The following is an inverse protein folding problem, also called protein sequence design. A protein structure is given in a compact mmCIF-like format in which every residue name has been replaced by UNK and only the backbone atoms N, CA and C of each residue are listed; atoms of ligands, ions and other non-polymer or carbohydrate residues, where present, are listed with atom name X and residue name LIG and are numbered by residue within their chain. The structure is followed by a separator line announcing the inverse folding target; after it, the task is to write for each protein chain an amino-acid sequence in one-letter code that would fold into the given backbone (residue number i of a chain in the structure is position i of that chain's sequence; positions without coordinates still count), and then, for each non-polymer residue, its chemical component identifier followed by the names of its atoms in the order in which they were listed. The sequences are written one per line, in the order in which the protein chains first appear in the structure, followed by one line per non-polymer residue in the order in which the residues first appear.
data_IF_885970330376
#
_entry.id   IF_885970330376
#
_cell.length_a   1.000
_cell.length_b   1.000
_cell.length_c   1.000
_cell.angle_alpha   90.00
_cell.angle_beta   90.00
_cell.angle_gamma   90.00
#
_symmetry.space_group_name_H-M   'P 1'
#
loop_
_entity.id
_entity.type
_entity.pdbx_description
1 polymer ?
#
# COMPACT_ATOMS: atom_id res chain seq x y z
N UNK A 1 39.67 -23.69 24.00
CA UNK A 1 38.60 -22.93 23.24
C UNK A 1 37.22 -23.40 23.26
N UNK A 2 36.51 -23.37 23.83
CA UNK A 2 35.22 -24.10 23.78
C UNK A 2 34.04 -23.56 22.94
N UNK A 3 33.43 -24.52 22.15
CA UNK A 3 32.20 -24.07 21.12
C UNK A 3 31.06 -23.90 21.64
N UNK A 4 30.47 -22.63 21.72
CA UNK A 4 29.58 -22.73 22.28
C UNK A 4 28.11 -23.03 21.56
N UNK A 5 27.48 -24.46 21.16
CA UNK A 5 27.05 -24.62 21.00
C UNK A 5 25.55 -23.92 20.76
N UNK A 6 25.51 -23.45 19.11
CA UNK A 6 24.50 -22.56 19.15
C UNK A 6 22.88 -23.26 19.44
N UNK A 7 21.98 -22.70 20.49
CA UNK A 7 20.96 -23.22 20.40
C UNK A 7 20.02 -22.87 19.08
N UNK A 8 19.50 -23.91 18.86
CA UNK A 8 18.75 -24.35 17.82
C UNK A 8 17.47 -23.10 17.85
N UNK A 9 17.28 -22.57 17.29
CA UNK A 9 15.56 -21.84 17.63
C UNK A 9 14.67 -22.65 17.78
N UNK A 10 13.44 -22.64 18.89
CA UNK A 10 12.73 -23.38 19.36
C UNK A 10 11.51 -23.00 18.25
N UNK A 11 11.51 -24.12 17.55
CA UNK A 11 9.95 -23.49 16.67
C UNK A 11 8.98 -23.64 17.32
N UNK A 12 7.95 -22.73 17.61
CA UNK A 12 6.54 -22.69 17.90
C UNK A 12 5.95 -23.23 16.50
N UNK A 13 4.97 -24.05 16.98
CA UNK A 13 3.42 -23.93 15.57
C UNK A 13 2.42 -23.77 16.25
N UNK A 14 1.61 -22.61 15.79
CA UNK A 14 0.42 -22.08 15.40
C UNK A 14 -0.53 -23.15 14.94
N UNK A 15 -1.28 -23.78 15.27
CA UNK A 15 -2.80 -24.47 14.15
C UNK A 15 -4.28 -23.54 15.06
N UNK A 16 -4.90 -23.02 13.84
CA UNK A 16 -5.70 -22.19 14.12
C UNK A 16 -6.89 -23.29 13.77
N UNK A 17 -7.61 -23.18 14.61
CA UNK A 17 -8.73 -24.59 14.56
C UNK A 17 -10.14 -23.67 14.08
N UNK A 18 -10.37 -23.56 12.78
CA UNK A 18 -11.87 -23.35 12.29
C UNK A 18 -13.06 -23.72 13.27
N UNK A 19 -12.93 -24.78 14.09
CA UNK A 19 -14.41 -25.37 14.15
C UNK A 19 -14.45 -24.68 16.07
N UNK A 20 -13.47 -23.83 16.27
CA UNK A 20 -12.94 -23.82 17.98
C UNK A 20 -13.29 -22.31 18.37
N UNK A 21 -12.88 -21.38 17.43
CA UNK A 21 -12.43 -20.05 17.28
C UNK A 21 -11.37 -19.54 17.97
N UNK A 22 -10.54 -20.95 18.25
CA UNK A 22 -9.18 -20.78 19.33
C UNK A 22 -7.65 -21.34 18.42
N UNK A 23 -6.86 -21.16 18.68
CA UNK A 23 -5.22 -21.25 18.16
C UNK A 23 -4.95 -22.23 19.65
N UNK A 24 -4.43 -22.93 18.78
CA UNK A 24 -3.63 -23.89 20.05
C UNK A 24 -1.91 -23.57 19.83
N UNK A 25 -1.25 -23.21 20.70
CA UNK A 25 0.31 -23.22 20.50
C UNK A 25 0.88 -24.44 20.95
N UNK A 26 2.00 -25.06 20.00
CA UNK A 26 2.88 -26.03 20.36
C UNK A 26 4.19 -25.57 20.51
N UNK A 27 4.61 -26.02 21.41
CA UNK A 27 5.94 -25.60 21.88
C UNK A 27 7.08 -26.80 22.09
N UNK A 28 7.90 -26.78 21.82
CA UNK A 28 9.41 -28.04 21.99
C UNK A 28 9.96 -27.60 23.02
N UNK A 29 9.62 -28.09 24.58
CA UNK A 29 11.06 -28.01 24.84
C UNK A 29 12.36 -28.62 24.90
N UNK A 30 13.24 -28.12 26.10
CA UNK A 30 14.81 -28.45 25.49
C UNK A 30 15.07 -30.44 25.94
N UNK A 31 14.32 -30.31 26.43
CA UNK A 31 14.27 -32.43 26.90
C UNK A 31 13.37 -33.03 25.30
N UNK A 32 12.96 -32.33 24.70
CA UNK A 32 11.96 -32.99 23.67
C UNK A 32 10.76 -33.37 23.92
N UNK A 33 9.84 -32.95 25.16
CA UNK A 33 8.74 -32.58 25.05
C UNK A 33 8.03 -31.94 24.39
N UNK A 34 6.70 -32.16 24.47
CA UNK A 34 6.10 -31.02 23.43
C UNK A 34 4.82 -30.55 24.36
N UNK A 35 4.75 -29.34 24.42
CA UNK A 35 3.26 -28.61 25.33
C UNK A 35 2.61 -27.96 24.54
N UNK A 36 0.95 -28.17 24.68
CA UNK A 36 0.02 -27.62 23.77
C UNK A 36 -0.56 -26.35 24.84
N UNK A 37 -0.67 -25.18 24.50
CA UNK A 37 -1.72 -24.16 25.32
C UNK A 37 -2.72 -23.69 24.01
N UNK A 38 -4.02 -23.62 24.61
CA UNK A 38 -4.63 -22.69 23.62
C UNK A 38 -4.77 -21.64 24.41
N UNK A 39 -4.99 -20.58 23.26
CA UNK A 39 -4.71 -19.06 23.17
C UNK A 39 -6.41 -18.43 22.73
N UNK A 40 -6.15 -17.66 22.84
CA UNK A 40 -7.50 -16.53 22.54
C UNK A 40 -6.72 -15.75 21.28
N UNK A 41 -7.87 -15.76 19.89
CA UNK A 41 -7.31 -14.74 18.89
C UNK A 41 -6.77 -12.96 19.38
N UNK A 42 -7.16 -12.86 19.85
CA UNK A 42 -7.18 -11.82 20.64
C UNK A 42 -5.50 -11.18 21.55
N UNK A 43 -5.86 -12.46 22.21
CA UNK A 43 -4.21 -12.62 22.81
C UNK A 43 -3.01 -12.66 21.83
N UNK A 44 -2.96 -13.68 21.04
CA UNK A 44 -2.32 -14.00 20.30
C UNK A 44 -2.04 -12.17 19.10
N UNK A 45 -2.92 -11.91 18.46
CA UNK A 45 -2.57 -10.57 17.84
C UNK A 45 -2.49 -9.86 19.23
N UNK A 46 -2.30 -9.20 20.29
CA UNK A 46 -1.64 -8.83 21.48
C UNK A 46 -0.03 -8.94 21.47
N UNK A 47 -0.09 -10.42 21.66
CA UNK A 47 1.59 -11.08 21.69
C UNK A 47 1.96 -10.44 20.52
N UNK A 48 1.80 -10.56 18.78
CA UNK A 48 2.35 -10.08 18.17
C UNK A 48 2.52 -9.12 18.05
N UNK A 49 1.70 -8.06 18.39
CA UNK A 49 1.90 -6.85 18.35
C UNK A 49 2.96 -6.00 19.48
N UNK A 50 2.83 -7.17 20.20
CA UNK A 50 4.04 -6.36 21.26
C UNK A 50 5.25 -6.85 21.34
N UNK A 51 5.41 -7.94 20.48
CA UNK A 51 6.47 -8.31 19.80
C UNK A 51 7.56 -7.71 18.59
N UNK A 52 6.71 -7.10 18.29
CA UNK A 52 7.34 -5.29 17.42
C UNK A 52 7.90 -4.99 18.32
N UNK A 53 9.03 -4.95 18.32
CA UNK A 53 10.14 -3.88 19.03
C UNK A 53 9.88 -2.44 18.50
N UNK A 54 10.53 -1.70 19.21
CA UNK A 54 10.13 -0.23 18.91
C UNK A 54 10.99 0.41 17.87
N UNK A 55 12.12 -0.68 17.18
CA UNK A 55 13.17 -0.93 16.33
C UNK A 55 12.42 -1.12 14.97
N UNK A 56 11.23 -1.94 15.27
CA UNK A 56 10.44 -2.01 13.72
C UNK A 56 9.72 -1.24 13.26
N UNK A 57 9.94 0.18 13.23
CA UNK A 57 9.54 1.20 12.31
C UNK A 57 9.20 0.85 10.77
N UNK A 58 7.64 0.90 10.53
CA UNK A 58 7.79 0.70 9.03
C UNK A 58 7.78 2.32 8.54
N UNK A 59 9.23 2.67 7.94
CA UNK A 59 9.84 3.76 7.67
C UNK A 59 8.66 3.51 6.20
N UNK A 60 8.43 4.67 5.61
CA UNK A 60 7.39 5.03 4.67
C UNK A 60 8.48 5.39 3.81
N UNK A 61 10.00 6.41 4.03
CA UNK A 61 10.90 6.82 3.13
C UNK A 61 10.40 8.59 3.64
N UNK A 62 10.76 9.15 2.35
CA UNK A 62 10.29 10.53 2.22
C UNK A 62 9.37 10.58 1.40
N UNK A 63 8.32 11.50 1.95
CA UNK A 63 7.17 10.65 1.12
C UNK A 63 6.57 11.99 -0.23
N UNK A 64 5.99 11.87 -1.02
CA UNK A 64 5.72 12.42 -2.32
C UNK A 64 5.29 14.02 -2.11
N UNK A 65 6.22 15.41 -2.35
CA UNK A 65 5.58 16.43 -1.81
C UNK A 65 3.95 16.79 -2.08
N UNK A 66 3.44 16.16 -3.00
CA UNK A 66 2.09 16.26 -3.15
C UNK A 66 1.26 14.98 -2.49
N UNK A 67 1.67 14.12 -1.27
CA UNK A 67 1.05 13.65 -0.63
C UNK A 67 -0.12 14.21 0.05
N UNK A 68 -1.50 13.10 -0.01
CA UNK A 68 -2.21 14.11 0.82
C UNK A 68 -2.27 12.88 2.33
N UNK A 69 -2.53 10.98 2.09
CA UNK A 69 -2.73 10.39 2.86
C UNK A 69 -1.63 9.11 1.89
N UNK A 70 -1.08 8.58 3.21
CA UNK A 70 -0.66 7.27 2.86
C UNK A 70 -0.70 6.13 4.73
N UNK A 71 -1.86 5.47 3.78
CA UNK A 71 -1.57 4.06 5.02
C UNK A 71 -0.52 3.05 4.41
N UNK A 72 -0.01 2.23 5.44
CA UNK A 72 0.68 1.28 5.09
C UNK A 72 0.77 -0.34 5.87
N UNK A 73 0.72 -1.20 5.04
CA UNK A 73 1.12 -2.11 6.30
C UNK A 73 2.75 -3.13 5.49
N UNK A 74 2.74 -4.37 5.77
CA UNK A 74 4.33 -4.93 5.70
C UNK A 74 4.20 -5.47 4.40
N UNK A 75 2.88 -5.20 3.65
CA UNK A 75 3.29 -6.08 1.62
C UNK A 75 2.59 -4.53 1.21
N UNK A 76 2.46 -3.73 1.47
CA UNK A 76 1.91 -2.48 0.43
C UNK A 76 1.94 -1.21 1.16
N UNK A 77 1.78 -0.40 0.37
CA UNK A 77 1.51 1.11 1.13
C UNK A 77 0.05 1.44 -0.12
N UNK A 78 -0.53 2.14 0.62
CA UNK A 78 -1.54 3.05 -0.40
C UNK A 78 -1.06 4.93 -0.37
N UNK A 79 -1.09 5.42 -1.46
CA UNK A 79 -1.00 6.52 -1.24
C UNK A 79 -2.09 7.62 -1.63
N UNK A 80 -2.48 8.51 -1.25
CA UNK A 80 -3.25 9.51 -2.32
C UNK A 80 -2.21 10.61 -2.43
N UNK A 81 -2.26 10.80 -3.13
CA UNK A 81 -1.38 11.95 -4.11
C UNK A 81 -2.78 13.05 -5.14
N UNK A 82 -2.38 14.34 -4.82
CA UNK A 82 -3.23 15.24 -5.42
C UNK A 82 -1.79 15.69 -6.49
N UNK A 83 -2.84 15.97 -7.44
CA UNK A 83 -2.33 16.82 -8.69
C UNK A 83 -3.31 18.30 -9.36
N UNK A 84 -2.50 19.50 -8.66
CA UNK A 84 -3.16 20.77 -9.30
C UNK A 84 -3.45 20.47 -10.59
N UNK A 85 -4.10 21.53 -11.40
CA UNK A 85 -4.38 21.58 -12.29
C UNK A 85 -3.74 21.65 -13.16
N UNK A 86 -3.79 20.76 -14.17
CA UNK A 86 -2.65 20.46 -15.35
C UNK A 86 -2.77 20.84 -16.62
N UNK A 87 -2.38 21.10 -17.55
CA UNK A 87 -2.02 21.50 -18.63
C UNK A 87 -0.98 20.28 -19.11
N UNK A 88 -1.66 19.61 -20.70
CA UNK A 88 -1.14 18.58 -20.82
C UNK A 88 -1.38 18.41 -22.66
N UNK A 89 -0.52 18.16 -23.06
CA UNK A 89 -1.14 17.82 -24.57
C UNK A 89 -1.45 16.68 -24.64
N UNK A 90 -3.02 16.49 -25.35
CA UNK A 90 -4.05 15.44 -24.99
C UNK A 90 -3.90 14.93 -26.56
N UNK A 91 -3.83 13.59 -26.93
CA UNK A 91 -4.44 12.82 -28.07
C UNK A 91 -5.76 11.81 -27.84
N UNK A 92 -6.78 12.35 -28.63
CA UNK A 92 -7.76 11.86 -28.42
C UNK A 92 -8.23 11.74 -29.87
N UNK A 93 -8.33 10.60 -30.45
CA UNK A 93 -9.43 9.95 -32.01
C UNK A 93 -8.34 10.35 -33.09
N UNK A 94 -6.56 10.39 -32.65
CA UNK A 94 -5.89 10.90 -33.83
C UNK A 94 -5.95 12.49 -34.29
N UNK A 95 -6.65 13.18 -32.89
CA UNK A 95 -6.60 14.74 -32.75
C UNK A 95 -6.13 15.06 -31.86
N UNK A 96 -4.87 16.12 -32.03
CA UNK A 96 -4.08 16.68 -30.77
C UNK A 96 -4.57 18.23 -30.38
N UNK A 97 -4.58 18.21 -29.13
CA UNK A 97 -5.15 19.23 -28.30
C UNK A 97 -3.82 19.75 -27.32
N UNK A 98 -3.17 20.87 -27.96
CA UNK A 98 -2.30 21.00 -27.22
C UNK A 98 -2.56 22.04 -26.01
N UNK A 99 -2.03 22.09 -24.92
CA UNK A 99 -2.12 22.27 -23.63
C UNK A 99 -3.09 22.66 -23.25
N UNK A 100 -4.23 21.71 -23.41
CA UNK A 100 -4.86 20.63 -23.08
C UNK A 100 -5.56 21.40 -21.12
N UNK A 101 -6.35 21.77 -20.65
CA UNK A 101 -6.41 21.97 -18.98
C UNK A 101 -7.43 20.74 -18.87
N UNK A 102 -6.72 20.25 -17.89
CA UNK A 102 -6.73 19.11 -16.91
C UNK A 102 -7.70 19.57 -15.81
N UNK A 103 -8.28 18.85 -15.20
CA UNK A 103 -8.88 19.31 -13.97
C UNK A 103 -7.92 18.90 -12.94
N UNK A 104 -8.11 19.67 -11.35
CA UNK A 104 -7.18 19.03 -10.17
C UNK A 104 -7.91 17.82 -10.07
N UNK A 105 -6.72 16.47 -9.94
CA UNK A 105 -7.07 15.36 -10.01
C UNK A 105 -6.31 14.75 -8.64
N UNK A 106 -7.10 14.22 -8.29
CA UNK A 106 -6.34 12.95 -6.72
C UNK A 106 -6.38 11.60 -7.23
N UNK A 107 -5.12 11.02 -6.83
CA UNK A 107 -4.99 9.43 -7.42
C UNK A 107 -4.94 8.36 -6.04
N UNK A 108 -5.41 7.62 -6.15
CA UNK A 108 -5.14 6.88 -5.26
C UNK A 108 -4.40 5.43 -5.64
N UNK A 109 -2.70 5.72 -4.89
CA UNK A 109 -2.33 4.36 -5.68
C UNK A 109 -1.75 3.29 -4.71
N UNK A 110 -2.00 1.84 -4.90
CA UNK A 110 -1.56 1.13 -4.35
C UNK A 110 -0.18 0.75 -4.62
N UNK A 111 0.92 0.44 -3.95
CA UNK A 111 2.34 -0.01 -4.01
C UNK A 111 2.79 -0.74 -3.41
N UNK A 112 3.39 -2.16 -4.08
CA UNK A 112 4.18 -2.89 -3.12
C UNK A 112 5.32 -2.59 -2.50
N UNK A 113 5.82 -3.32 -1.67
CA UNK A 113 7.31 -2.69 -0.71
C UNK A 113 8.11 -2.84 -1.70
N UNK A 114 7.93 -3.41 -3.10
CA UNK A 114 9.18 -3.11 -3.94
C UNK A 114 9.25 -1.79 -4.84
N UNK A 115 8.11 -1.24 -4.47
CA UNK A 115 8.08 0.15 -5.13
C UNK A 115 7.12 -0.04 -6.38
N UNK A 116 7.07 -1.39 -6.82
CA UNK A 116 5.47 -1.75 -8.27
C UNK A 116 4.57 -0.85 -8.16
N UNK A 117 4.02 -0.37 -8.59
CA UNK A 117 2.36 0.49 -8.62
C UNK A 117 1.90 -0.70 -9.08
N UNK A 118 0.55 -1.26 -8.34
CA UNK A 118 -0.03 -2.64 -9.02
C UNK A 118 -1.68 -1.60 -9.07
N UNK A 119 -2.27 -1.05 -8.41
CA UNK A 119 -3.27 -0.53 -8.87
C UNK A 119 -3.38 1.08 -8.80
N UNK A 120 -4.61 1.72 -9.28
CA UNK A 120 -4.49 3.33 -9.30
C UNK A 120 -5.94 3.58 -9.77
N UNK A 121 -6.65 4.48 -8.73
CA UNK A 121 -8.05 5.10 -8.97
C UNK A 121 -7.70 6.83 -9.05
N UNK A 122 -8.37 7.14 -9.93
CA UNK A 122 -8.55 8.62 -9.65
C UNK A 122 -9.90 8.90 -9.98
N UNK A 123 -9.88 10.46 -9.52
CA UNK A 123 -10.75 11.69 -9.24
C UNK A 123 -10.59 13.08 -9.67
N UNK A 124 -11.82 13.57 -9.70
CA UNK A 124 -11.82 15.16 -9.92
C UNK A 124 -11.88 15.63 -8.24
N UNK A 125 -11.76 17.31 -8.33
CA UNK A 125 -11.59 17.53 -7.21
C UNK A 125 -11.96 19.31 -7.52
N UNK A 126 -12.52 19.79 -7.00
CA UNK A 126 -12.93 20.88 -7.25
C UNK A 126 -11.93 21.90 -6.34
N UNK A 127 -11.49 21.36 -5.04
CA UNK A 127 -10.81 22.16 -3.96
C UNK A 127 -9.63 22.78 -4.51
N UNK A 128 -8.76 23.50 -4.06
CA UNK A 128 -7.46 23.89 -4.39
C UNK A 128 -6.40 23.29 -3.34
N UNK A 129 -6.77 22.83 -1.86
CA UNK A 129 -6.66 21.70 -1.14
C UNK A 129 -7.11 20.74 -0.84
N UNK A 130 -7.36 19.46 -1.52
CA UNK A 130 -8.18 18.69 -0.90
C UNK A 130 -8.25 18.00 0.83
N UNK A 131 -9.00 18.09 1.13
CA UNK A 131 -9.20 17.19 2.59
C UNK A 131 -9.93 16.29 2.61
N UNK A 132 -9.82 15.16 3.28
CA UNK A 132 -11.30 14.08 3.59
C UNK A 132 -12.49 14.15 3.62
N UNK A 133 -12.77 15.80 3.76
CA UNK A 133 -14.34 16.06 3.39
C UNK A 133 -14.90 16.54 2.34
N UNK A 134 -13.33 16.92 1.13
CA UNK A 134 -13.26 17.20 0.28
C UNK A 134 -14.46 16.36 -1.01
N UNK A 135 -15.14 16.51 -1.49
CA UNK A 135 -16.23 16.26 -2.74
C UNK A 135 -15.21 15.63 -4.02
N UNK A 136 -15.54 14.53 -4.22
CA UNK A 136 -14.97 13.77 -5.40
C UNK A 136 -15.92 13.70 -6.66
N UNK A 137 -15.33 13.96 -7.88
CA UNK A 137 -16.62 14.14 -9.23
C UNK A 137 -15.61 13.04 -9.97
N UNK A 138 -16.65 12.43 -10.64
CA UNK A 138 -16.35 11.57 -11.45
C UNK A 138 -14.97 12.09 -12.51
N UNK A 139 -13.92 11.43 -13.06
CA UNK A 139 -13.05 12.03 -14.01
C UNK A 139 -13.94 11.93 -15.63
N UNK A 140 -13.70 12.77 -16.37
CA UNK A 140 -14.98 13.15 -17.61
C UNK A 140 -14.58 12.11 -18.69
N UNK A 141 -13.09 11.99 -19.05
CA UNK A 141 -12.48 11.47 -20.05
C UNK A 141 -12.70 9.66 -19.94
N UNK A 142 -12.47 9.15 -21.36
CA UNK A 142 -12.18 7.76 -20.95
C UNK A 142 -10.97 7.19 -20.00
N UNK A 143 -11.33 6.19 -19.88
CA UNK A 143 -10.00 5.08 -19.30
C UNK A 143 -10.08 4.87 -17.65
N UNK A 144 -11.04 5.23 -17.04
CA UNK A 144 -11.48 5.57 -15.85
C UNK A 144 -13.00 4.45 -15.59
N UNK A 145 -13.21 3.51 -15.03
CA UNK A 145 -14.46 3.20 -14.66
C UNK A 145 -15.18 3.77 -13.93
N UNK A 146 -16.58 3.50 -13.79
CA UNK A 146 -17.21 3.89 -12.63
C UNK A 146 -17.16 3.58 -11.30
N UNK A 147 -15.98 3.10 -11.06
CA UNK A 147 -15.38 2.84 -9.91
C UNK A 147 -14.01 3.21 -9.45
N UNK A 148 -14.16 4.19 -10.18
CA UNK A 148 -12.76 5.23 -10.33
C UNK A 148 -11.48 4.97 -10.51
N UNK A 149 -11.34 3.08 -10.75
CA UNK A 149 -10.33 2.55 -11.10
C UNK A 149 -9.79 3.49 -12.57
N UNK A 150 -8.35 3.58 -12.79
CA UNK A 150 -7.99 3.38 -14.16
C UNK A 150 -7.45 2.00 -14.77
N UNK A 151 -8.27 2.16 -16.17
CA UNK A 151 -7.75 1.16 -17.36
C UNK A 151 -6.59 1.67 -17.70
N UNK A 152 -5.48 0.38 -17.25
CA UNK A 152 -4.57 0.83 -17.55
C UNK A 152 -4.11 -0.25 -19.00
N UNK A 153 -4.90 -0.96 -19.61
CA UNK A 153 -4.71 -1.68 -21.01
C UNK A 153 -3.84 -2.92 -20.26
N UNK A 154 -3.07 -2.54 -21.35
CA UNK A 154 -1.44 -3.49 -21.90
C UNK A 154 -0.45 -2.50 -20.90
N UNK A 155 -0.63 -1.86 -20.43
CA UNK A 155 0.62 -0.77 -19.77
C UNK A 155 0.94 -1.62 -18.57
N UNK A 156 1.92 -1.51 -18.57
CA UNK A 156 3.03 -1.78 -17.22
C UNK A 156 2.68 -0.82 -16.47
N UNK A 157 2.83 -0.55 -15.46
CA UNK A 157 2.31 0.67 -14.12
C UNK A 157 3.85 0.61 -13.52
N UNK A 158 4.16 1.69 -13.11
CA UNK A 158 5.70 1.96 -13.26
C UNK A 158 6.49 1.29 -11.96
N UNK A 159 7.43 1.07 -11.68
CA UNK A 159 8.28 0.85 -10.47
C UNK A 159 9.16 1.89 -10.12
N UNK A 160 8.71 2.23 -9.26
CA UNK A 160 9.81 3.32 -8.06
C UNK A 160 10.66 2.88 -7.72
N UNK A 161 12.16 3.47 -7.41
CA UNK A 161 13.10 2.74 -6.57
C UNK A 161 13.03 4.04 -5.19
N UNK A 162 12.62 5.22 -5.33
CA UNK A 162 12.36 6.54 -4.09
C UNK A 162 10.74 6.72 -4.60
N UNK A 163 10.70 6.65 -3.38
CA UNK A 163 8.51 6.34 -3.31
C UNK A 163 8.42 8.30 -3.37
N UNK A 164 9.50 8.83 -2.64
CA UNK A 164 9.45 10.30 -2.95
C UNK A 164 9.48 10.62 -4.93
N UNK A 165 9.38 9.90 -5.44
CA UNK A 165 8.99 9.98 -6.95
C UNK A 165 7.64 9.68 -7.78
N UNK A 166 7.18 9.34 -6.88
CA UNK A 166 5.76 8.97 -7.16
C UNK A 166 5.00 10.39 -7.33
N UNK A 167 5.00 11.40 -6.72
CA UNK A 167 4.54 12.92 -7.62
C UNK A 167 4.54 12.65 -8.71
N UNK A 168 5.47 12.22 -9.78
CA UNK A 168 5.82 12.14 -11.31
C UNK A 168 4.82 11.21 -11.95
N UNK A 169 4.11 10.43 -11.37
CA UNK A 169 3.07 9.73 -11.54
C UNK A 169 2.02 9.97 -12.21
N UNK A 170 1.14 11.21 -12.01
CA UNK A 170 0.72 12.02 -12.51
C UNK A 170 0.70 12.18 -14.00
N UNK A 171 1.64 12.53 -14.83
CA UNK A 171 2.80 12.43 -15.90
C UNK A 171 2.78 11.26 -16.47
N UNK A 172 3.07 10.55 -15.70
CA UNK A 172 3.26 9.04 -16.63
C UNK A 172 1.80 8.36 -17.33
N UNK A 173 0.63 8.90 -16.45
CA UNK A 173 -0.76 8.28 -16.48
C UNK A 173 -1.06 9.57 -17.77
N UNK A 174 -0.74 10.92 -17.55
CA UNK A 174 -1.51 11.65 -18.44
C UNK A 174 -0.86 11.99 -19.80
N UNK A 175 0.13 11.89 -20.04
CA UNK A 175 1.19 11.91 -21.08
C UNK A 175 2.24 10.97 -21.26
#
# INVERSE_FOLDING_TARGET
MAWKRSEQPKDTILRISSSRNAIIVQEHTPGGAVSYREIDPIELYFALNESYTSDDYLDSGFLPENCLHLSMNAAERRYVIWNPELRADVIYRDLEYPDFPLPRLVFGLRVLANGKVVDCSMGVVADEKPTEDTPMFFYPFSNVYGNERVCTGNNVLPRYKKLSALKNFPRYLLG
#
